data_IF_886087212763
#
_entry.id   IF_886087212763
#
_cell.length_a   1.000
_cell.length_b   1.000
_cell.length_c   1.000
_cell.angle_alpha   90.00
_cell.angle_beta   90.00
_cell.angle_gamma   90.00
#
_symmetry.space_group_name_H-M   'P 1'
#
loop_
_entity.id
_entity.type
_entity.pdbx_description
1 polymer ?
#
# COMPACT_ATOMS: atom_id res chain seq x y z
N UNK A 1 14.95 -16.02 3.62
CA UNK A 1 14.64 -14.47 3.10
C UNK A 1 13.16 -14.16 3.01
N UNK A 2 12.27 -13.63 3.30
CA UNK A 2 12.18 -12.40 5.19
C UNK A 2 10.91 -12.35 5.11
N UNK A 3 10.63 -12.59 6.03
CA UNK A 3 9.12 -11.62 6.99
C UNK A 3 9.33 -10.48 6.62
N UNK A 4 9.99 -9.60 6.01
CA UNK A 4 10.51 -8.34 5.53
C UNK A 4 9.38 -8.48 4.12
N UNK A 5 9.33 -9.40 3.63
CA UNK A 5 8.40 -8.92 2.21
C UNK A 5 7.20 -8.82 2.42
N UNK A 6 6.52 -9.72 3.01
CA UNK A 6 5.21 -9.62 3.88
C UNK A 6 4.96 -8.40 4.58
N UNK A 7 5.90 -8.09 5.51
CA UNK A 7 5.45 -6.54 6.42
C UNK A 7 5.79 -5.72 5.72
N UNK A 8 6.64 -5.41 4.31
CA UNK A 8 6.45 -4.47 3.50
C UNK A 8 5.54 -4.35 2.53
N UNK A 9 4.85 -4.77 2.28
CA UNK A 9 3.68 -5.21 2.05
C UNK A 9 2.50 -4.99 2.45
N UNK A 10 2.15 -4.59 3.93
CA UNK A 10 1.40 -4.37 4.94
C UNK A 10 1.81 -3.05 4.95
N UNK A 11 3.00 -2.86 5.18
CA UNK A 11 3.59 -1.48 5.58
C UNK A 11 3.15 -0.77 4.20
N UNK A 12 3.18 -0.85 3.10
CA UNK A 12 3.04 -0.17 2.24
C UNK A 12 1.07 -0.15 1.74
N UNK A 13 0.67 -0.78 2.04
CA UNK A 13 -0.72 -0.87 2.29
C UNK A 13 -1.53 0.20 3.60
N UNK A 14 -0.91 0.01 4.09
CA UNK A 14 -0.83 1.37 5.52
C UNK A 14 -0.89 2.52 5.21
N UNK A 15 0.91 3.13 4.86
CA UNK A 15 1.05 3.93 4.01
C UNK A 15 -0.19 4.79 3.20
N UNK A 16 -0.72 3.94 2.19
CA UNK A 16 -1.34 3.92 1.06
C UNK A 16 -2.79 4.69 1.88
N UNK A 17 -2.90 4.13 2.68
CA UNK A 17 -4.12 4.43 4.12
C UNK A 17 -4.22 5.30 4.21
N UNK A 18 -2.99 5.70 5.13
CA UNK A 18 -3.01 6.78 5.72
C UNK A 18 -2.65 8.50 4.93
N UNK A 19 -2.12 7.69 3.54
CA UNK A 19 -1.90 8.71 2.63
C UNK A 19 -3.43 9.12 1.89
N UNK A 20 -4.31 8.33 1.86
CA UNK A 20 -5.60 9.17 1.46
C UNK A 20 -6.12 10.08 2.46
N UNK A 21 -6.56 9.70 4.05
CA UNK A 21 -6.96 10.21 5.30
C UNK A 21 -6.06 11.85 5.19
N UNK A 22 -5.17 11.65 4.85
CA UNK A 22 -4.07 13.29 4.81
C UNK A 22 -4.84 13.86 3.38
N UNK A 23 -4.94 13.11 2.66
CA UNK A 23 -5.32 14.17 1.17
C UNK A 23 -6.87 14.33 1.31
N UNK A 24 -8.02 13.64 1.78
CA UNK A 24 -9.08 14.49 2.57
C UNK A 24 -8.74 15.26 3.32
N UNK A 25 -8.23 14.93 4.05
CA UNK A 25 -8.49 16.57 5.31
C UNK A 25 -7.89 17.41 4.42
N UNK A 26 -6.72 17.28 3.91
CA UNK A 26 -6.05 18.62 3.18
C UNK A 26 -7.03 18.90 2.27
N UNK A 27 -8.05 18.35 1.68
CA UNK A 27 -8.67 18.91 0.27
C UNK A 27 -10.28 19.67 1.38
N UNK A 28 -10.20 19.26 2.49
CA UNK A 28 -11.52 20.07 3.03
C UNK A 28 -10.88 20.90 3.66
N UNK A 29 -9.88 21.20 3.96
CA UNK A 29 -9.30 22.57 4.93
C UNK A 29 -8.70 23.92 3.47
N UNK A 30 -8.27 23.19 1.85
CA UNK A 30 -7.74 24.23 1.45
C UNK A 30 -8.96 24.18 0.14
N UNK A 31 -9.95 23.58 -0.01
CA UNK A 31 -10.85 23.60 -1.33
C UNK A 31 -9.85 23.97 -2.26
N UNK A 32 -9.01 23.21 -2.14
CA UNK A 32 -8.44 23.05 -3.89
C UNK A 32 -8.09 21.21 -3.96
N UNK A 33 -8.33 20.79 -5.29
CA UNK A 33 -8.18 19.40 -5.77
C UNK A 33 -7.06 18.24 -5.26
N UNK A 34 -6.30 18.71 -4.21
CA UNK A 34 -5.14 18.01 -3.84
C UNK A 34 -5.18 16.65 -4.20
N UNK A 35 -6.61 16.10 -3.71
CA UNK A 35 -7.02 14.95 -3.52
C UNK A 35 -6.77 13.98 -4.36
N UNK A 36 -6.66 14.41 -5.97
CA UNK A 36 -6.69 13.89 -6.97
C UNK A 36 -5.18 13.84 -7.31
N UNK A 37 -4.27 14.12 -6.93
CA UNK A 37 -2.37 14.28 -6.67
C UNK A 37 -2.29 12.84 -6.08
N UNK A 38 -2.70 12.89 -4.72
CA UNK A 38 -2.35 11.91 -3.29
C UNK A 38 -3.35 10.61 -3.51
N UNK A 39 -4.16 10.85 -3.88
CA UNK A 39 -5.08 9.50 -4.21
C UNK A 39 -4.44 9.17 -5.65
N UNK A 40 -3.72 9.44 -6.62
CA UNK A 40 -2.69 8.86 -7.89
C UNK A 40 -1.63 7.80 -7.57
N UNK A 41 -1.19 8.75 -6.44
CA UNK A 41 0.32 8.31 -5.82
C UNK A 41 -0.22 6.87 -4.84
N UNK A 42 -1.30 7.12 -3.96
CA UNK A 42 -1.74 6.22 -3.13
C UNK A 42 -2.93 4.75 -3.60
N UNK A 43 -3.23 5.26 -5.24
CA UNK A 43 -3.38 3.78 -6.11
C UNK A 43 -2.40 3.64 -6.31
N UNK A 44 -1.25 4.18 -6.94
CA UNK A 44 0.07 3.21 -7.27
C UNK A 44 0.55 2.47 -6.00
N UNK A 45 0.90 3.17 -4.92
CA UNK A 45 1.22 2.57 -3.38
C UNK A 45 0.73 0.95 -3.56
N UNK A 46 -0.77 1.18 -3.32
CA UNK A 46 -1.85 0.10 -3.26
C UNK A 46 -1.72 -0.81 -4.71
N UNK A 47 -1.34 -0.62 -5.57
CA UNK A 47 -1.40 -1.21 -6.50
C UNK A 47 -0.09 -2.09 -7.12
N UNK A 48 0.99 -2.05 -6.01
CA UNK A 48 2.23 -2.49 -5.97
C UNK A 48 2.15 -3.33 -4.87
N UNK A 49 1.24 -2.73 -3.46
CA UNK A 49 1.17 -3.75 -2.79
C UNK A 49 0.80 -4.85 -2.83
N UNK A 50 0.19 -5.31 -3.52
CA UNK A 50 -0.75 -6.56 -3.60
C UNK A 50 -0.39 -7.77 -4.11
N UNK A 51 0.70 -7.46 -5.41
CA UNK A 51 1.72 -8.45 -5.75
C UNK A 51 2.69 -8.52 -5.03
N UNK A 52 3.16 -7.77 -4.07
CA UNK A 52 4.12 -8.18 -3.26
C UNK A 52 3.93 -8.81 -2.26
N UNK A 53 2.84 -8.75 -1.38
CA UNK A 53 1.84 -10.03 -0.52
C UNK A 53 1.71 -10.98 -1.29
N UNK A 54 1.04 -11.21 -2.32
CA UNK A 54 1.04 -12.12 -3.20
C UNK A 54 2.04 -13.30 -3.66
N UNK A 55 3.22 -12.35 -3.47
CA UNK A 55 4.69 -13.01 -4.17
C UNK A 55 5.16 -13.65 -2.43
N UNK A 56 4.67 -12.83 -1.50
CA UNK A 56 5.42 -13.40 0.02
C UNK A 56 4.51 -14.50 0.48
N UNK A 57 2.86 -14.23 -0.12
CA UNK A 57 2.38 -15.76 0.78
C UNK A 57 2.60 -17.08 -0.57
N UNK A 58 2.95 -16.70 -1.48
CA UNK A 58 3.04 -17.48 -2.42
C UNK A 58 4.47 -18.63 -2.33
N UNK A 59 5.66 -17.40 -1.86
CA UNK A 59 6.85 -17.87 -1.55
C UNK A 59 7.11 -18.98 -0.07
N UNK A 60 5.71 -18.19 0.87
CA UNK A 60 5.96 -19.01 2.23
C UNK A 60 4.88 -20.28 1.87
N UNK A 61 4.16 -20.69 0.96
CA UNK A 61 3.56 -21.83 1.04
C UNK A 61 4.14 -22.53 0.69
N UNK A 62 5.29 -22.46 -0.90
CA UNK A 62 6.30 -23.02 -1.31
C UNK A 62 7.38 -23.82 -0.34
N UNK A 63 7.64 -23.77 1.15
CA UNK A 63 8.32 -23.85 2.21
C UNK A 63 7.99 -24.61 2.95
N UNK A 64 6.71 -24.86 2.83
CA UNK A 64 5.75 -25.92 4.07
C UNK A 64 5.73 -27.00 3.69
N UNK A 65 5.50 -27.66 1.98
CA UNK A 65 5.11 -28.55 1.28
C UNK A 65 6.25 -29.25 0.80
N UNK A 66 7.64 -29.57 0.82
CA UNK A 66 8.95 -30.03 0.78
C UNK A 66 9.02 -30.96 1.52
#
# INVERSE_FOLDING_TARGET
MDTRLLYTGIALVAVAAVGIVIAIVMELITQEPVYFLIMKIAAGLSLISGPLIGIGIAKRKGKRGG
#
